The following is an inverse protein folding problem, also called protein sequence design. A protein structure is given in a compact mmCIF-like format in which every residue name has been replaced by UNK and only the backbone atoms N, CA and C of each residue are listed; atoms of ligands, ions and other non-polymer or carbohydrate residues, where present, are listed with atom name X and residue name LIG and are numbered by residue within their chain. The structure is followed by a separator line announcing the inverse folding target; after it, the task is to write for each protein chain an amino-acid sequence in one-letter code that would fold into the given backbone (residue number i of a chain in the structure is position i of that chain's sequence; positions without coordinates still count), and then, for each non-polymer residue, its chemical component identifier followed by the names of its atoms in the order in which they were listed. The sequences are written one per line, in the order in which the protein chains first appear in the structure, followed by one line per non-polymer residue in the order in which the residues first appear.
data_IF_718576714507
#
_entry.id   IF_718576714507
#
_cell.length_a   1.000
_cell.length_b   1.000
_cell.length_c   1.000
_cell.angle_alpha   90.00
_cell.angle_beta   90.00
_cell.angle_gamma   90.00
#
_symmetry.space_group_name_H-M   'P 1'
#
loop_
_entity.id
_entity.type
_entity.pdbx_description
1 polymer ?
#
# COMPACT_ATOMS: atom_id res chain seq x y z
N UNK A 1 -35.27 20.64 34.30
CA UNK A 1 -33.96 20.54 32.93
C UNK A 1 -33.59 18.74 32.99
N UNK A 2 -34.09 17.93 31.99
CA UNK A 2 -33.56 16.98 31.84
C UNK A 2 -32.24 17.01 30.95
N UNK A 3 -31.21 16.29 31.68
CA UNK A 3 -29.65 16.23 30.80
C UNK A 3 -29.41 14.96 30.00
N UNK A 4 -29.96 15.52 28.74
CA UNK A 4 -29.57 13.97 27.36
C UNK A 4 -28.67 13.23 27.55
N UNK A 5 -28.33 12.42 27.91
CA UNK A 5 -27.23 11.19 28.11
C UNK A 5 -26.04 11.89 26.03
N UNK A 6 -25.65 12.67 26.58
CA UNK A 6 -24.61 12.26 25.64
C UNK A 6 -24.41 11.43 25.08
N UNK A 7 -24.64 10.62 23.97
CA UNK A 7 -24.20 9.57 22.60
C UNK A 7 -23.24 9.67 22.79
N UNK A 8 -22.06 9.04 23.33
CA UNK A 8 -20.45 8.74 22.71
C UNK A 8 -21.12 8.94 20.97
N UNK A 9 -19.88 10.29 20.57
CA UNK A 9 -20.21 9.67 18.96
C UNK A 9 -19.50 8.05 18.39
N UNK A 10 -20.40 7.50 17.74
CA UNK A 10 -19.87 6.59 17.35
C UNK A 10 -18.72 6.22 17.00
N UNK A 11 -17.08 5.85 17.19
CA UNK A 11 -16.10 5.62 16.90
C UNK A 11 -16.55 5.70 15.04
N UNK A 12 -16.25 6.75 14.61
CA UNK A 12 -15.74 6.88 13.26
C UNK A 12 -15.19 6.23 12.58
N UNK A 13 -15.35 5.40 11.92
CA UNK A 13 -14.82 3.77 11.39
C UNK A 13 -13.73 4.37 10.66
N UNK A 14 -12.35 4.40 11.55
CA UNK A 14 -11.06 4.87 11.26
C UNK A 14 -10.49 3.77 10.49
N UNK A 15 -9.21 3.32 10.10
CA UNK A 15 -8.56 3.20 9.04
C UNK A 15 -7.94 1.75 9.80
N UNK A 16 -8.62 0.50 9.30
CA UNK A 16 -8.44 -0.76 9.63
C UNK A 16 -6.75 -0.88 10.33
N UNK A 17 -6.81 -1.98 11.56
CA UNK A 17 -5.41 -1.67 11.89
C UNK A 17 -4.50 -2.55 11.11
N UNK A 18 -3.38 -2.35 11.35
CA UNK A 18 -2.80 -3.55 10.70
C UNK A 18 -2.94 -4.68 10.99
N UNK A 19 -2.82 -4.94 12.21
CA UNK A 19 -3.24 -6.44 12.81
C UNK A 19 -4.84 -7.40 12.00
N UNK A 20 -5.82 -6.07 11.62
CA UNK A 20 -7.06 -6.93 10.65
C UNK A 20 -6.39 -6.79 8.93
N UNK A 21 -5.11 -6.58 8.88
CA UNK A 21 -4.84 -6.58 7.25
C UNK A 21 -3.51 -7.70 7.86
N UNK A 22 -3.43 -8.30 8.49
CA UNK A 22 -2.57 -9.10 8.74
C UNK A 22 -1.95 -10.31 7.22
N UNK A 23 -3.67 -10.78 7.03
CA UNK A 23 -3.08 -11.63 5.95
C UNK A 23 -2.85 -11.17 4.62
N UNK A 24 -3.21 -9.80 4.55
CA UNK A 24 -2.94 -9.34 3.33
C UNK A 24 -1.47 -8.63 3.12
N UNK A 25 -0.98 -8.05 4.30
CA UNK A 25 0.47 -8.23 4.38
C UNK A 25 1.29 -8.96 4.26
N UNK A 26 0.38 -9.81 4.66
CA UNK A 26 2.05 -11.42 4.77
C UNK A 26 1.77 -12.02 2.94
N UNK A 27 0.47 -11.35 2.51
CA UNK A 27 0.45 -12.34 1.10
C UNK A 27 1.59 -11.12 0.21
N UNK A 28 1.19 -9.20 0.72
CA UNK A 28 1.80 -8.73 -0.34
C UNK A 28 3.52 -8.83 -0.05
N UNK A 29 3.62 -9.31 1.25
CA UNK A 29 5.23 -10.06 1.25
C UNK A 29 5.80 -11.11 0.62
N UNK A 30 4.63 -12.27 0.45
CA UNK A 30 4.91 -13.33 -0.17
C UNK A 30 5.30 -13.14 -1.54
N UNK A 31 4.15 -12.21 -1.96
CA UNK A 31 4.61 -11.67 -3.32
C UNK A 31 5.78 -10.91 -3.51
N UNK A 32 6.24 -9.95 -2.36
CA UNK A 32 7.00 -9.41 -2.82
C UNK A 32 8.31 -10.02 -2.25
N UNK A 33 8.64 -11.24 -1.64
CA UNK A 33 9.45 -11.88 -1.22
C UNK A 33 10.08 -12.68 -2.63
N UNK A 34 9.45 -13.07 -3.43
CA UNK A 34 9.30 -13.57 -5.18
C UNK A 34 10.10 -12.96 -5.90
N UNK A 35 10.08 -11.41 -5.93
CA UNK A 35 10.73 -10.45 -6.61
C UNK A 35 11.72 -9.28 -5.54
N UNK A 36 11.57 -9.23 -4.81
CA UNK A 36 12.16 -8.41 -3.80
C UNK A 36 13.03 -8.99 -2.61
N UNK A 37 14.48 -8.30 -2.67
CA UNK A 37 14.84 -8.80 -1.03
C UNK A 37 14.52 -8.30 0.43
N UNK A 38 13.91 -9.02 1.06
CA UNK A 38 13.30 -9.42 2.15
C UNK A 38 13.70 -8.66 2.94
N UNK A 39 15.31 -8.53 3.31
CA UNK A 39 15.68 -7.38 3.52
C UNK A 39 16.24 -5.51 3.51
N UNK A 40 15.60 -5.59 2.38
CA UNK A 40 15.81 -4.05 1.66
C UNK A 40 13.98 -4.05 1.83
N UNK A 41 13.00 -4.87 1.52
CA UNK A 41 11.22 -4.74 1.73
C UNK A 41 11.48 -3.68 2.90
N UNK A 42 10.17 -2.62 3.06
CA UNK A 42 9.11 -1.94 3.31
C UNK A 42 8.12 -2.10 3.34
N UNK A 43 7.10 -2.50 4.45
CA UNK A 43 5.83 -2.43 4.47
C UNK A 43 5.10 -1.35 4.99
N UNK A 44 4.29 -0.82 4.21
CA UNK A 44 3.74 0.30 4.84
C UNK A 44 2.41 0.43 5.06
N UNK A 45 1.89 0.79 5.87
CA UNK A 45 0.51 1.20 5.97
C UNK A 45 0.31 2.13 6.00
N UNK A 46 -0.80 3.24 5.06
CA UNK A 46 -1.06 4.26 4.83
C UNK A 46 -2.43 4.22 4.89
N UNK A 47 -2.69 5.00 6.21
CA UNK A 47 -4.59 5.23 6.66
C UNK A 47 -4.66 6.65 6.49
N UNK A 48 -6.11 6.94 5.61
CA UNK A 48 -6.46 7.94 4.57
C UNK A 48 -7.74 8.58 5.98
N UNK A 49 -7.92 9.83 5.87
CA UNK A 49 -8.71 10.25 7.28
C UNK A 49 -10.22 9.97 6.92
N UNK A 50 -11.00 9.54 5.76
CA UNK A 50 -11.87 8.85 5.25
C UNK A 50 -12.04 7.55 5.85
N UNK A 51 -11.41 6.97 6.38
CA UNK A 51 -11.05 5.42 6.91
C UNK A 51 -10.72 4.06 5.62
N UNK A 52 -10.20 5.72 4.95
CA UNK A 52 -9.63 4.62 3.74
C UNK A 52 -8.10 4.37 3.74
N UNK A 53 -7.47 3.39 3.76
CA UNK A 53 -6.23 2.60 3.84
C UNK A 53 -5.85 2.29 2.61
N UNK A 54 -3.87 2.20 2.43
CA UNK A 54 -3.43 2.01 1.10
C UNK A 54 -2.13 1.31 1.89
N UNK A 55 -1.95 -0.09 1.86
CA UNK A 55 -1.05 -1.54 2.40
C UNK A 55 -0.26 -1.28 1.35
N UNK A 56 1.11 -1.18 1.15
CA UNK A 56 2.07 -1.15 0.04
C UNK A 56 3.42 -1.98 0.63
N UNK A 57 4.27 -3.09 0.19
CA UNK A 57 5.01 -3.51 0.46
C UNK A 57 6.30 -2.85 -0.99
N UNK A 58 7.58 -2.47 -0.47
CA UNK A 58 8.00 -1.34 -1.46
C UNK A 58 9.71 -2.35 -1.30
N UNK A 59 10.19 -2.02 -2.27
CA UNK A 59 12.06 -1.95 -2.28
C UNK A 59 12.63 -0.81 -3.20
N UNK A 60 13.48 -0.16 -2.86
CA UNK A 60 14.42 1.04 -3.82
C UNK A 60 15.52 0.52 -3.61
N UNK A 61 15.40 0.02 -5.06
CA UNK A 61 16.51 -1.19 -5.88
C UNK A 61 17.51 -0.58 -6.17
N UNK A 62 17.68 0.56 -6.73
CA UNK A 62 19.23 1.33 -7.10
C UNK A 62 18.42 2.75 -7.10
N UNK A 63 20.10 3.70 -7.13
CA UNK A 63 19.90 5.51 -7.29
C UNK A 63 20.97 5.37 -7.94
N UNK A 64 20.52 6.10 -9.38
CA UNK A 64 21.50 6.48 -10.14
C UNK A 64 21.63 7.38 -10.57
N UNK A 65 22.58 8.17 -10.98
CA UNK A 65 22.74 9.73 -11.50
C UNK A 65 21.86 9.55 -12.53
N UNK A 66 20.77 10.29 -13.41
CA UNK A 66 19.97 10.13 -14.58
C UNK A 66 21.25 10.11 -15.75
N UNK A 67 20.81 9.79 -16.84
CA UNK A 67 21.92 9.74 -18.17
C UNK A 67 22.28 11.00 -18.51
N UNK A 68 21.23 12.28 -18.30
CA UNK A 68 21.57 13.74 -18.69
C UNK A 68 22.10 14.60 -17.97
N UNK A 69 22.42 14.04 -16.63
CA UNK A 69 23.48 14.71 -15.03
C UNK A 69 22.29 15.36 -14.66
N UNK A 70 20.59 15.15 -14.86
CA UNK A 70 19.52 16.71 -14.24
C UNK A 70 19.10 15.01 -12.80
N UNK A 71 19.81 15.37 -11.85
CA UNK A 71 19.28 14.28 -10.63
C UNK A 71 19.92 12.94 -10.66
N UNK A 72 18.61 12.37 -9.50
CA UNK A 72 19.11 10.98 -8.99
C UNK A 72 17.73 10.57 -9.75
N UNK A 73 17.98 8.91 -10.13
CA UNK A 73 17.01 8.19 -10.54
C UNK A 73 16.83 6.96 -9.51
N UNK A 74 15.94 7.36 -8.76
CA UNK A 74 15.34 6.40 -8.01
C UNK A 74 14.62 4.85 -8.16
N UNK A 75 14.83 3.81 -8.32
CA UNK A 75 14.04 2.51 -8.95
C UNK A 75 13.67 1.79 -7.99
N UNK A 76 12.19 1.82 -7.94
CA UNK A 76 11.29 1.47 -6.81
C UNK A 76 10.30 0.43 -7.44
N UNK A 77 10.42 -0.37 -6.67
CA UNK A 77 9.47 -1.49 -7.18
C UNK A 77 8.49 -1.55 -5.90
N UNK A 78 7.05 -1.46 -6.10
CA UNK A 78 6.04 -1.31 -5.23
C UNK A 78 5.25 -2.80 -5.37
N UNK A 79 4.62 -3.30 -4.51
CA UNK A 79 3.40 -4.36 -4.34
C UNK A 79 2.51 -3.75 -3.18
N UNK A 80 1.31 -3.60 -4.06
CA UNK A 80 0.18 -2.71 -3.35
C UNK A 80 -0.78 -3.74 -3.72
N UNK A 81 -1.98 -3.62 -2.10
CA UNK A 81 -3.41 -3.70 -2.45
C UNK A 81 -4.07 -2.56 -3.35
N UNK A 82 -5.02 -2.85 -4.41
CA UNK A 82 -5.70 -2.06 -5.08
C UNK A 82 -6.85 -2.15 -4.30
N UNK A 83 -7.78 -1.40 -3.37
CA UNK A 83 -8.74 -1.58 -2.53
C UNK A 83 -9.41 -1.75 -3.69
N UNK A 84 -10.24 -1.01 -4.65
CA UNK A 84 -11.24 -0.32 -5.83
C UNK A 84 -10.99 -1.27 -6.59
N UNK A 85 -10.06 -2.59 -6.81
CA UNK A 85 -10.39 -3.35 -7.96
C UNK A 85 -10.08 -5.09 -7.34
N UNK A 86 -10.02 -4.96 -6.12
CA UNK A 86 -9.61 -5.81 -5.59
C UNK A 86 -8.44 -6.61 -6.03
N UNK A 87 -7.51 -6.18 -6.35
CA UNK A 87 -6.04 -6.59 -6.93
C UNK A 87 -5.03 -6.25 -5.78
N UNK A 88 -4.06 -7.45 -5.91
CA UNK A 88 -2.46 -6.95 -5.40
C UNK A 88 -1.94 -6.82 -6.66
N UNK A 89 -1.29 -5.42 -7.15
CA UNK A 89 -0.40 -5.24 -8.17
C UNK A 89 1.12 -4.55 -7.89
N UNK A 90 1.70 -5.50 -8.98
CA UNK A 90 3.03 -4.99 -8.56
C UNK A 90 3.03 -3.80 -9.36
N UNK A 91 3.97 -2.44 -9.31
CA UNK A 91 4.10 -1.52 -9.91
C UNK A 91 5.95 -1.51 -10.23
N UNK A 92 6.46 -1.49 -10.97
CA UNK A 92 8.00 -1.46 -11.49
C UNK A 92 7.64 -0.06 -12.02
N UNK A 93 8.27 0.84 -11.11
CA UNK A 93 8.69 2.51 -11.63
C UNK A 93 10.50 3.17 -11.10
N UNK A 94 10.21 4.17 -12.53
CA UNK A 94 11.94 4.69 -12.13
C UNK A 94 10.92 6.22 -11.67
N UNK A 95 11.54 7.03 -10.58
CA UNK A 95 11.69 8.01 -9.88
C UNK A 95 12.22 9.34 -10.05
N UNK A 96 12.25 10.29 -10.61
CA UNK A 96 13.37 11.25 -10.37
C UNK A 96 12.46 12.52 -9.92
N UNK A 97 13.73 13.88 -9.79
CA UNK A 97 13.21 14.61 -8.73
C UNK A 97 11.87 15.35 -9.60
N UNK A 98 12.23 15.36 -11.00
CA UNK A 98 10.60 15.61 -11.71
C UNK A 98 9.62 15.34 -11.62
N UNK A 99 10.08 14.08 -11.10
CA UNK A 99 8.60 13.07 -11.31
C UNK A 99 8.98 11.63 -11.51
N UNK A 100 7.93 10.44 -11.09
CA UNK A 100 7.50 9.33 -12.37
C UNK A 100 8.05 9.44 -13.94
N UNK A 101 9.09 8.47 -14.02
CA UNK A 101 9.32 8.74 -15.90
C UNK A 101 8.78 7.60 -16.43
N UNK A 102 9.05 5.99 -16.00
CA UNK A 102 8.24 4.90 -16.21
C UNK A 102 7.63 4.13 -15.40
N UNK A 103 6.27 3.94 -15.69
CA UNK A 103 5.42 3.00 -14.24
C UNK A 103 4.75 1.65 -15.83
N UNK A 104 5.27 0.31 -14.91
CA UNK A 104 4.79 -0.41 -15.42
C UNK A 104 3.74 -0.98 -14.05
N UNK A 105 2.52 -1.34 -14.62
CA UNK A 105 1.38 -2.23 -13.29
C UNK A 105 1.28 -3.18 -14.02
N UNK A 106 1.54 -4.28 -13.10
CA UNK A 106 1.00 -6.30 -13.23
C UNK A 106 0.54 -6.30 -12.43
N UNK A 107 -0.60 -6.79 -13.03
CA UNK A 107 -1.71 -7.61 -12.01
C UNK A 107 -1.24 -8.98 -11.04
N UNK A 108 -0.96 -9.28 -10.41
CA UNK A 108 -1.02 -10.44 -9.76
C UNK A 108 -1.73 -11.13 -9.16
N UNK A 109 -2.51 -11.15 -8.46
CA UNK A 109 -3.12 -12.25 -7.39
C UNK A 109 -4.66 -11.04 -6.98
N UNK A 110 -5.69 -11.57 -7.86
CA UNK A 110 -7.36 -11.14 -7.25
C UNK A 110 -7.17 -11.45 -5.97
N UNK A 111 -7.47 -10.33 -5.05
CA UNK A 111 -7.36 -10.61 -3.49
C UNK A 111 -8.93 -9.51 -3.16
N UNK A 112 -10.10 -9.93 -2.14
CA UNK A 112 -11.20 -9.69 -2.23
C UNK A 112 -10.37 -8.95 -0.76
N UNK A 113 -11.23 -7.84 -0.61
CA UNK A 113 -10.94 -7.05 0.94
C UNK A 113 -11.01 -7.33 1.61
N UNK A 114 -10.13 -7.78 2.83
CA UNK A 114 -10.27 -8.06 4.45
C UNK A 114 -10.97 -7.25 5.46
N UNK A 115 -11.72 -6.16 4.91
CA UNK A 115 -12.27 -5.38 5.48
C UNK A 115 -13.82 -5.25 5.07
N UNK A 116 -13.87 -5.74 4.13
CA UNK A 116 -15.64 -5.94 4.05
C UNK A 116 -15.74 -7.00 4.03
N UNK A 117 -16.73 -7.39 5.18
CA UNK A 117 -16.94 -8.06 6.23
C UNK A 117 -17.79 -9.32 5.47
N UNK A 118 -17.41 -10.33 5.74
CA UNK A 118 -18.39 -11.48 4.84
C UNK A 118 -19.40 -11.70 5.96
N UNK A 119 -20.31 -11.08 6.21
CA UNK A 119 -21.53 -11.43 6.94
C UNK A 119 -22.27 -12.61 7.05
N UNK A 120 -21.62 -13.47 7.85
CA UNK A 120 -22.22 -15.17 8.07
C UNK A 120 -22.83 -14.74 9.17
#
# INVERSE_FOLDING_TARGET
MAIVPMTEPEPEPGPPRLADLDQLASRLLEHAAAELEPARTTLELTGYADGDYELRAFETVSIRSAPDGDGDVWERVEIRYNRRLEWIQRRHYYETDQGCLDETITDLETYPDPTTAVDE
#
